data_IF_794701174785
#
_entry.id   IF_794701174785
#
_cell.length_a   1.000
_cell.length_b   1.000
_cell.length_c   1.000
_cell.angle_alpha   90.00
_cell.angle_beta   90.00
_cell.angle_gamma   90.00
#
_symmetry.space_group_name_H-M   'P 1'
#
loop_
_entity.id
_entity.type
_entity.pdbx_description
1 polymer ?
#
# COMPACT_ATOMS: atom_id res chain seq x y z
N UNK A 1 27.77 33.35 -28.50
CA UNK A 1 26.78 33.97 -26.98
C UNK A 1 25.84 32.68 -26.51
N UNK A 2 26.42 32.04 -25.33
CA UNK A 2 25.87 30.96 -24.92
C UNK A 2 24.90 31.30 -23.43
N UNK A 3 23.62 31.50 -24.21
CA UNK A 3 22.57 31.01 -22.40
C UNK A 3 21.82 29.84 -23.30
N UNK A 4 22.25 28.75 -22.77
CA UNK A 4 21.43 27.26 -22.30
C UNK A 4 20.40 28.02 -21.13
N UNK A 5 19.62 27.88 -21.37
CA UNK A 5 18.72 28.07 -20.04
C UNK A 5 18.45 26.78 -19.34
N UNK A 6 19.35 26.89 -18.36
CA UNK A 6 19.59 26.18 -17.18
C UNK A 6 18.27 25.44 -16.47
N UNK A 7 17.51 25.12 -16.40
CA UNK A 7 16.41 24.68 -16.23
C UNK A 7 16.84 24.14 -14.80
N UNK A 8 16.78 24.36 -14.04
CA UNK A 8 17.18 24.07 -12.23
C UNK A 8 16.19 23.04 -12.17
N UNK A 9 15.86 21.74 -11.80
CA UNK A 9 15.42 20.74 -11.76
C UNK A 9 15.45 20.88 -10.22
N UNK A 10 14.44 21.95 -9.76
CA UNK A 10 14.43 22.28 -8.36
C UNK A 10 13.56 20.74 -7.40
N UNK A 11 14.75 20.08 -6.72
CA UNK A 11 14.89 19.03 -6.40
C UNK A 11 13.68 19.28 -5.03
N UNK A 12 12.60 18.72 -4.89
CA UNK A 12 11.85 19.02 -4.18
C UNK A 12 11.86 18.57 -2.72
N UNK A 13 12.44 19.12 -1.96
CA UNK A 13 13.38 18.63 -0.81
C UNK A 13 11.86 18.03 -0.09
N UNK A 14 12.10 16.42 0.88
CA UNK A 14 11.08 15.91 1.33
C UNK A 14 10.40 16.23 2.30
N UNK A 15 9.25 16.43 2.75
CA UNK A 15 8.88 17.36 3.92
C UNK A 15 9.29 16.75 5.48
N UNK A 16 9.72 17.71 6.01
CA UNK A 16 10.69 17.28 7.54
C UNK A 16 9.00 17.06 8.54
N UNK A 17 9.62 16.01 9.08
CA UNK A 17 8.49 15.43 10.40
C UNK A 17 8.70 15.84 11.61
N UNK A 18 7.89 15.53 12.50
CA UNK A 18 8.73 15.24 13.95
C UNK A 18 8.82 14.06 14.24
N UNK A 19 9.46 13.59 15.52
CA UNK A 19 9.89 12.38 15.84
C UNK A 19 8.36 11.40 16.21
N UNK A 20 7.51 11.75 16.42
CA UNK A 20 6.22 11.04 16.14
C UNK A 20 5.41 11.22 14.70
N UNK A 21 6.19 10.99 13.45
CA UNK A 21 5.61 10.99 12.41
C UNK A 21 5.01 12.06 11.79
N UNK A 22 4.77 13.42 12.50
CA UNK A 22 3.64 14.48 12.03
C UNK A 22 4.64 15.31 11.15
N UNK A 23 3.83 16.06 10.37
CA UNK A 23 4.57 17.09 9.39
C UNK A 23 4.74 18.43 10.02
N UNK A 24 6.13 18.75 10.09
CA UNK A 24 6.46 20.14 10.86
C UNK A 24 5.75 21.07 10.62
N UNK A 25 5.10 22.21 11.60
CA UNK A 25 4.48 23.06 11.15
C UNK A 25 5.48 23.81 10.03
N UNK A 26 4.76 24.64 9.32
CA UNK A 26 5.58 25.34 8.07
C UNK A 26 6.11 24.62 6.72
N UNK A 27 5.50 23.01 7.22
CA UNK A 27 6.02 22.24 5.68
C UNK A 27 4.85 21.94 4.87
N UNK A 28 5.10 21.99 3.65
CA UNK A 28 3.86 21.76 2.80
C UNK A 28 2.72 20.50 2.58
N UNK A 29 1.48 20.39 2.62
CA UNK A 29 0.99 19.36 2.94
C UNK A 29 1.25 18.27 1.89
N UNK A 30 1.81 17.05 2.11
CA UNK A 30 2.05 16.01 1.45
C UNK A 30 0.94 15.31 0.16
N UNK A 31 -0.51 15.95 0.95
CA UNK A 31 -1.67 16.01 -0.08
C UNK A 31 -2.45 16.94 0.29
N UNK A 32 -1.62 18.07 -0.87
CA UNK A 32 -2.11 19.47 -0.87
C UNK A 32 -3.86 19.48 -1.53
N UNK A 33 -4.06 18.17 -2.36
CA UNK A 33 -5.68 18.47 -2.70
C UNK A 33 -6.70 17.95 -1.89
N UNK A 34 -5.83 16.89 -0.51
CA UNK A 34 -6.59 16.08 0.41
C UNK A 34 -7.69 15.22 0.24
N UNK A 35 -8.82 15.24 0.99
CA UNK A 35 -9.80 14.97 0.15
C UNK A 35 -11.26 16.00 -0.16
N UNK A 36 -11.57 15.34 -1.08
CA UNK A 36 -12.29 16.54 -2.01
C UNK A 36 -13.54 16.89 -1.31
N UNK A 37 -14.03 18.33 -1.29
CA UNK A 37 -14.97 18.82 -0.28
C UNK A 37 -16.01 17.88 -1.14
N UNK A 38 -16.74 17.00 -0.47
CA UNK A 38 -18.07 17.17 -0.66
C UNK A 38 -19.36 18.06 -0.64
N UNK A 39 -19.79 18.31 -1.63
CA UNK A 39 -20.50 19.60 -2.25
C UNK A 39 -21.57 19.56 -0.96
N UNK A 40 -21.72 21.09 -0.46
CA UNK A 40 -22.44 20.84 1.07
C UNK A 40 -24.13 20.44 0.71
N UNK A 41 -25.07 20.90 -0.65
CA UNK A 41 -25.62 20.86 -1.19
C UNK A 41 -26.29 19.16 -1.20
N UNK A 42 -25.06 18.58 -1.86
CA UNK A 42 -25.16 17.27 -1.77
C UNK A 42 -25.50 16.43 -0.61
N UNK A 43 -24.72 16.79 0.22
CA UNK A 43 -24.87 15.71 1.79
C UNK A 43 -26.02 16.34 2.65
N UNK A 44 -26.46 17.71 2.12
CA UNK A 44 -27.67 17.99 2.87
C UNK A 44 -28.80 17.38 2.26
N UNK A 45 -29.09 17.31 0.64
CA UNK A 45 -30.12 16.37 0.09
C UNK A 45 -30.19 14.90 0.90
N UNK A 46 -29.25 13.98 0.58
CA UNK A 46 -28.77 12.86 0.88
C UNK A 46 -29.25 12.59 2.42
N UNK A 47 -29.32 13.37 3.57
CA UNK A 47 -29.67 13.93 5.00
C UNK A 47 -31.20 13.89 5.06
N UNK A 48 -31.99 14.32 3.91
CA UNK A 48 -33.39 14.91 3.44
C UNK A 48 -34.02 13.41 3.35
N UNK A 49 -33.26 12.27 2.86
CA UNK A 49 -33.73 10.76 2.77
C UNK A 49 -33.32 10.19 3.80
N UNK A 50 -32.94 10.69 4.69
CA UNK A 50 -32.95 9.42 6.20
C UNK A 50 -34.64 9.24 6.36
N UNK A 51 -35.18 9.85 6.56
CA UNK A 51 -36.56 9.15 7.31
C UNK A 51 -37.16 7.56 6.14
N UNK A 52 -36.85 8.33 4.88
CA UNK A 52 -37.16 7.34 4.07
C UNK A 52 -36.33 6.22 3.65
N UNK A 53 -35.05 6.19 3.74
CA UNK A 53 -34.22 5.33 4.51
C UNK A 53 -34.44 4.28 5.34
N UNK A 54 -35.03 4.82 6.36
CA UNK A 54 -35.12 4.21 7.82
C UNK A 54 -36.28 3.47 7.48
N UNK A 55 -37.49 3.76 6.70
CA UNK A 55 -38.99 3.25 6.27
C UNK A 55 -38.55 2.35 5.55
N UNK A 56 -37.18 2.21 4.41
CA UNK A 56 -37.33 1.01 3.46
C UNK A 56 -36.18 0.10 4.63
N UNK A 57 -35.48 0.22 5.45
CA UNK A 57 -34.74 -0.93 5.96
C UNK A 57 -36.15 -1.99 7.30
N UNK A 58 -36.94 -0.92 7.60
CA UNK A 58 -38.00 -1.55 7.81
C UNK A 58 -38.98 -2.75 7.37
N UNK A 59 -38.89 -1.89 6.15
CA UNK A 59 -39.99 -2.83 5.01
C UNK A 59 -39.13 -3.63 4.62
N UNK A 60 -38.24 -3.78 4.33
CA UNK A 60 -37.30 -4.39 4.04
C UNK A 60 -36.84 -5.56 5.08
N UNK A 61 -36.66 -5.30 6.31
CA UNK A 61 -37.12 -5.98 7.55
C UNK A 61 -38.15 -7.35 7.98
N UNK A 62 -39.39 -6.55 7.36
CA UNK A 62 -40.88 -7.26 7.23
C UNK A 62 -41.05 -7.90 6.34
N UNK A 63 -40.06 -7.83 5.11
CA UNK A 63 -40.14 -8.54 3.82
C UNK A 63 -40.47 -10.08 4.29
N UNK A 64 -41.65 -10.65 3.99
CA UNK A 64 -41.33 -12.53 4.01
C UNK A 64 -40.68 -13.05 2.55
N UNK A 65 -40.99 -12.06 1.57
CA UNK A 65 -40.14 -12.39 -0.07
C UNK A 65 -39.04 -12.34 0.24
N UNK A 66 -38.61 -11.50 0.88
CA UNK A 66 -37.25 -10.83 0.39
C UNK A 66 -36.24 -11.60 1.31
N UNK A 67 -34.84 -11.71 0.72
CA UNK A 67 -33.61 -13.08 1.22
C UNK A 67 -33.48 -12.81 2.35
N UNK A 68 -33.33 -13.45 3.38
CA UNK A 68 -33.03 -13.88 4.57
C UNK A 68 -31.93 -13.06 4.53
N UNK A 69 -31.00 -13.08 4.05
CA UNK A 69 -29.50 -12.20 4.24
C UNK A 69 -30.10 -10.71 4.16
N UNK A 70 -31.21 -10.44 3.33
CA UNK A 70 -31.40 -8.89 3.23
C UNK A 70 -31.99 -8.22 4.40
N UNK A 71 -32.85 -9.42 5.19
CA UNK A 71 -33.91 -8.80 6.51
C UNK A 71 -32.94 -8.76 7.17
N UNK A 72 -32.25 -9.88 7.95
CA UNK A 72 -30.97 -9.79 8.51
C UNK A 72 -29.69 -8.52 8.55
N UNK A 73 -29.38 -7.99 7.29
CA UNK A 73 -28.44 -7.09 6.78
C UNK A 73 -29.70 -5.48 7.35
N UNK A 74 -30.71 -5.35 7.14
CA UNK A 74 -31.73 -4.58 7.37
C UNK A 74 -32.02 -4.17 9.13
N UNK A 75 -32.30 -5.90 9.67
CA UNK A 75 -32.26 -5.43 11.18
C UNK A 75 -30.65 -5.39 11.97
N UNK A 76 -29.60 -5.39 11.38
CA UNK A 76 -28.48 -5.05 11.84
C UNK A 76 -28.34 -3.41 11.71
N UNK A 77 -28.61 -3.15 10.41
CA UNK A 77 -28.48 -1.70 9.98
C UNK A 77 -29.32 -0.86 11.16
N UNK A 78 -30.36 -0.84 11.47
CA UNK A 78 -31.47 -0.67 12.49
C UNK A 78 -30.57 -0.57 14.03
N UNK A 79 -30.28 -1.95 14.38
CA UNK A 79 -29.74 -1.98 15.28
C UNK A 79 -28.63 -0.98 15.93
N UNK A 80 -27.37 -1.23 14.67
CA UNK A 80 -26.11 -0.41 14.86
C UNK A 80 -26.24 1.11 15.02
N UNK A 81 -27.85 1.87 14.58
CA UNK A 81 -28.04 3.34 14.65
C UNK A 81 -28.35 3.61 15.98
N UNK A 82 -28.91 2.41 16.58
CA UNK A 82 -30.04 2.87 17.68
C UNK A 82 -29.14 2.44 18.87
N UNK A 83 -28.43 1.39 19.01
CA UNK A 83 -27.44 1.18 19.85
C UNK A 83 -26.00 1.27 19.86
N UNK A 84 -25.11 1.55 18.59
CA UNK A 84 -24.01 1.43 17.94
C UNK A 84 -23.46 0.73 17.83
N UNK A 85 -22.61 0.26 17.47
CA UNK A 85 -21.65 -0.83 17.01
C UNK A 85 -20.93 -1.19 18.05
N UNK A 86 -20.95 -2.63 18.19
CA UNK A 86 -20.13 -2.78 19.64
C UNK A 86 -18.35 -2.58 19.58
N UNK A 87 -18.18 -2.30 20.90
CA UNK A 87 -16.38 -2.00 21.06
C UNK A 87 -15.83 -2.55 20.04
N UNK A 88 -15.07 -2.59 19.32
CA UNK A 88 -13.96 -3.42 18.39
C UNK A 88 -13.07 -3.01 19.37
N UNK A 89 -11.87 -4.49 19.60
CA UNK A 89 -10.89 -4.45 20.14
C UNK A 89 -9.71 -4.72 19.14
N UNK A 90 -8.90 -3.71 19.11
CA UNK A 90 -7.93 -4.27 18.09
C UNK A 90 -6.31 -4.57 19.07
N UNK A 91 -5.96 -5.68 18.88
CA UNK A 91 -4.89 -6.29 19.31
C UNK A 91 -3.57 -6.01 18.19
N UNK A 92 -3.03 -4.76 18.50
CA UNK A 92 -2.08 -4.57 17.51
C UNK A 92 -0.76 -5.71 18.29
N UNK A 93 -0.12 -7.19 17.64
CA UNK A 93 0.47 -7.47 18.40
C UNK A 93 2.09 -6.90 17.63
N UNK A 94 2.76 -6.02 17.97
CA UNK A 94 3.89 -5.44 17.98
C UNK A 94 4.95 -6.43 17.89
N UNK A 95 5.45 -7.08 17.10
CA UNK A 95 6.36 -8.20 17.26
C UNK A 95 7.92 -7.18 17.14
N UNK A 96 8.74 -6.95 18.13
CA UNK A 96 9.80 -6.48 18.59
C UNK A 96 10.88 -7.05 16.83
N UNK A 97 10.55 -6.50 15.44
CA UNK A 97 11.77 -7.26 14.52
C UNK A 97 13.04 -6.82 15.30
N UNK A 98 14.10 -7.11 15.54
CA UNK A 98 15.44 -7.13 15.76
C UNK A 98 16.07 -6.81 14.29
N UNK A 99 16.03 -5.11 14.18
CA UNK A 99 16.70 -4.87 12.91
C UNK A 99 18.27 -5.19 12.46
N UNK A 100 18.90 -5.15 13.08
CA UNK A 100 20.24 -5.78 13.24
C UNK A 100 20.42 -7.44 13.03
N UNK A 101 19.37 -8.42 13.13
CA UNK A 101 19.40 -9.49 13.02
C UNK A 101 18.88 -9.62 11.80
N UNK A 102 17.81 -9.01 11.20
CA UNK A 102 17.58 -8.56 9.63
C UNK A 102 18.56 -8.05 8.62
N UNK A 103 19.14 -6.86 9.21
CA UNK A 103 20.11 -6.47 8.16
C UNK A 103 21.21 -7.59 8.40
N UNK A 104 21.60 -8.02 9.14
CA UNK A 104 22.67 -9.39 9.31
C UNK A 104 22.50 -10.39 7.95
N UNK A 105 21.20 -10.82 7.82
CA UNK A 105 20.56 -11.90 7.26
C UNK A 105 20.68 -11.41 5.45
N UNK A 106 20.07 -10.29 5.26
CA UNK A 106 19.71 -10.09 4.42
C UNK A 106 21.74 -9.60 3.56
N UNK A 107 22.66 -9.12 4.74
CA UNK A 107 24.02 -9.09 4.01
C UNK A 107 24.82 -10.15 3.73
N UNK A 108 24.29 -11.15 4.52
CA UNK A 108 24.69 -12.46 4.58
C UNK A 108 24.34 -13.12 3.17
N UNK A 109 23.08 -12.97 2.42
CA UNK A 109 22.24 -13.59 1.10
C UNK A 109 23.02 -13.13 0.13
N UNK A 110 23.06 -11.49 0.33
CA UNK A 110 23.84 -11.14 -0.82
C UNK A 110 25.01 -11.37 -1.11
N UNK A 111 26.33 -11.57 0.00
CA UNK A 111 27.26 -12.32 0.36
C UNK A 111 27.07 -13.35 -0.27
N UNK A 112 26.65 -14.23 -0.04
CA UNK A 112 26.26 -15.91 -0.76
C UNK A 112 25.89 -15.65 -2.33
N UNK A 113 25.10 -14.90 -2.96
CA UNK A 113 24.69 -14.96 -4.41
C UNK A 113 26.15 -14.29 -5.15
N UNK A 114 26.57 -13.24 -4.44
CA UNK A 114 27.81 -12.86 -4.98
C UNK A 114 29.20 -13.90 -5.11
N UNK A 115 29.53 -14.55 -4.27
CA UNK A 115 30.11 -15.58 -3.95
C UNK A 115 30.03 -16.76 -5.50
N UNK A 116 28.60 -17.11 -5.37
CA UNK A 116 27.71 -18.47 -6.24
C UNK A 116 28.43 -17.51 -7.22
N UNK A 117 27.75 -16.43 -8.41
CA UNK A 117 28.19 -16.16 -9.43
C UNK A 117 29.50 -16.30 -9.87
N UNK A 118 30.60 -15.74 -8.70
CA UNK A 118 31.91 -15.81 -9.72
C UNK A 118 32.27 -17.04 -9.73
N UNK A 119 31.76 -18.21 -9.01
CA UNK A 119 32.06 -19.68 -9.02
C UNK A 119 31.39 -20.04 -10.31
N UNK A 120 30.02 -19.74 -11.02
CA UNK A 120 29.70 -20.20 -12.04
C UNK A 120 30.59 -19.51 -13.37
N UNK A 121 31.00 -17.77 -12.84
CA UNK A 121 31.49 -17.10 -14.08
C UNK A 121 32.97 -18.12 -14.29
N UNK A 122 33.46 -18.76 -13.29
CA UNK A 122 34.95 -19.33 -13.50
C UNK A 122 34.66 -20.80 -14.12
N UNK A 123 33.61 -21.17 -13.78
CA UNK A 123 33.10 -22.70 -14.29
C UNK A 123 33.13 -22.34 -15.57
N UNK A 124 32.57 -21.19 -16.37
CA UNK A 124 31.65 -21.01 -17.81
C UNK A 124 33.16 -20.90 -18.58
N UNK A 125 34.46 -19.77 -18.06
CA UNK A 125 35.46 -19.71 -18.46
C UNK A 125 36.44 -20.99 -18.79
N UNK A 126 36.40 -22.45 -18.00
CA UNK A 126 37.15 -23.23 -17.62
C UNK A 126 36.51 -24.19 -18.28
N UNK A 127 35.27 -24.26 -18.84
CA UNK A 127 34.81 -24.99 -19.70
C UNK A 127 34.35 -24.24 -21.60
N UNK A 128 35.12 -22.77 -21.60
CA UNK A 128 35.32 -22.29 -22.81
C UNK A 128 36.64 -22.44 -23.29
N UNK A 129 37.55 -23.14 -22.48
CA UNK A 129 39.07 -23.41 -22.66
C UNK A 129 39.16 -24.97 -22.89
N UNK A 130 38.43 -25.32 -22.59
CA UNK A 130 38.17 -27.08 -22.83
C UNK A 130 37.73 -27.48 -24.16
N UNK A 131 36.62 -26.48 -24.79
CA UNK A 131 36.16 -26.72 -25.82
C UNK A 131 36.88 -26.20 -27.57
N UNK A 132 38.40 -25.98 -27.36
CA UNK A 132 39.40 -25.32 -28.29
C UNK A 132 39.74 -26.67 -29.07
N UNK A 133 39.28 -27.98 -29.12
CA UNK A 133 39.19 -29.01 -30.40
C UNK A 133 40.17 -28.11 -31.73
N UNK A 134 41.17 -28.33 -32.30
CA UNK A 134 41.49 -27.95 -33.35
C UNK A 134 40.78 -28.99 -34.48
N UNK A 135 39.79 -28.88 -35.49
CA UNK A 135 39.30 -29.41 -36.58
C UNK A 135 40.60 -29.31 -37.42
N UNK A 136 41.34 -30.28 -37.20
CA UNK A 136 42.26 -30.89 -38.30
C UNK A 136 41.44 -30.40 -39.82
N UNK A 137 42.01 -29.86 -40.67
CA UNK A 137 41.43 -30.16 -42.04
C UNK A 137 42.61 -30.52 -42.76
N UNK A 138 42.17 -31.74 -43.56
CA UNK A 138 42.67 -32.91 -44.31
C UNK A 138 43.04 -32.23 -45.69
N UNK A 139 43.99 -31.54 -46.34
CA UNK A 139 44.48 -32.23 -47.60
C UNK A 139 45.20 -33.40 -48.05
#
# INVERSE_FOLDING_TARGET
MTSSDDEEIEILQPATRDAKGRLLPGQRSINPKGRPPIIRDLKEAAKAHTRQALNTLVSVMNDSEAPQASRITAAVALLDRGWGKPQQNIEAKIEATDMAKTAATVLLDLSRRARESKLQDLKDKEAAIIDVTPQSSIQ
#
